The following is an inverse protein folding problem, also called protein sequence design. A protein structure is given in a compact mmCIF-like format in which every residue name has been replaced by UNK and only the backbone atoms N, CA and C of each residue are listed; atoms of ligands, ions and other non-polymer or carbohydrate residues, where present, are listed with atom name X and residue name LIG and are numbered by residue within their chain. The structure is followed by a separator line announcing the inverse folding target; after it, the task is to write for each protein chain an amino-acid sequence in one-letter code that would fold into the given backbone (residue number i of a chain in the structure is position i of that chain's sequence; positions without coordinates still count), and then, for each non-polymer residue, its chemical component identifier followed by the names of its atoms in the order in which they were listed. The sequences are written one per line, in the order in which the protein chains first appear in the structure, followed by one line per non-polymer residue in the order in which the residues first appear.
data_IF_404923868218
#
_entry.id   IF_404923868218
#
_cell.length_a   1.000
_cell.length_b   1.000
_cell.length_c   1.000
_cell.angle_alpha   90.00
_cell.angle_beta   90.00
_cell.angle_gamma   90.00
#
_symmetry.space_group_name_H-M   'P 1'
#
loop_
_entity.id
_entity.type
_entity.pdbx_description
1 polymer ?
#
# COMPACT_ATOMS: atom_id res chain seq x y z
N UNK A 1 -18.22 -31.01 -8.10
CA UNK A 1 -18.07 -29.64 -7.15
C UNK A 1 -17.80 -30.30 -6.08
N UNK A 2 -16.79 -29.67 -5.23
CA UNK A 2 -17.04 -30.23 -3.94
C UNK A 2 -18.34 -30.00 -3.07
N UNK A 3 -18.74 -31.36 -2.05
CA UNK A 3 -20.02 -30.97 -1.42
C UNK A 3 -19.41 -29.66 0.00
N UNK A 4 -20.56 -29.61 0.50
CA UNK A 4 -20.57 -27.95 1.23
C UNK A 4 -19.26 -29.08 2.45
N UNK A 5 -19.84 -30.52 3.21
CA UNK A 5 -19.64 -31.06 3.67
C UNK A 5 -17.66 -31.52 3.56
N UNK A 6 -17.09 -31.50 2.07
CA UNK A 6 -15.98 -31.86 2.03
C UNK A 6 -15.14 -30.64 2.45
N UNK A 7 -15.86 -29.40 1.88
CA UNK A 7 -15.15 -28.04 2.33
C UNK A 7 -15.08 -26.88 3.41
N UNK A 8 -16.14 -28.04 4.28
CA UNK A 8 -16.17 -27.69 5.86
C UNK A 8 -14.85 -28.34 7.02
N UNK A 9 -14.66 -30.01 6.04
CA UNK A 9 -13.66 -30.72 6.17
C UNK A 9 -12.39 -29.98 6.07
N UNK A 10 -12.19 -29.40 4.82
CA UNK A 10 -11.06 -28.96 4.23
C UNK A 10 -10.23 -27.98 4.98
N UNK A 11 -11.22 -27.13 5.52
CA UNK A 11 -11.43 -26.01 6.89
C UNK A 11 -10.97 -26.33 7.93
N UNK A 12 -11.64 -27.54 8.41
CA UNK A 12 -11.04 -27.84 9.64
C UNK A 12 -9.67 -28.49 9.47
N UNK A 13 -8.86 -29.26 8.83
CA UNK A 13 -7.81 -30.32 8.45
C UNK A 13 -6.80 -29.00 8.69
N UNK A 14 -6.86 -27.41 7.69
CA UNK A 14 -6.59 -26.54 7.58
C UNK A 14 -6.18 -25.98 8.84
N UNK A 15 -7.27 -25.38 9.32
CA UNK A 15 -7.33 -24.95 11.12
C UNK A 15 -6.34 -25.47 12.39
N UNK A 16 -6.07 -27.23 12.00
CA UNK A 16 -5.85 -27.67 12.80
C UNK A 16 -3.77 -27.71 12.75
N UNK A 17 -3.58 -26.64 11.49
CA UNK A 17 -2.10 -26.74 11.35
C UNK A 17 -1.87 -25.15 12.29
N UNK A 18 -2.84 -25.04 13.16
CA UNK A 18 -2.35 -23.51 13.65
C UNK A 18 -2.46 -23.57 15.05
N UNK A 19 -1.76 -22.96 15.63
CA UNK A 19 -2.02 -22.62 17.10
C UNK A 19 -3.33 -22.12 17.59
N UNK A 20 -4.01 -23.02 18.78
CA UNK A 20 -5.12 -22.21 19.26
C UNK A 20 -5.55 -21.04 18.76
N UNK A 21 -5.18 -19.85 19.14
CA UNK A 21 -5.20 -18.37 19.33
C UNK A 21 -5.27 -18.06 17.69
N UNK A 22 -4.56 -18.61 16.78
CA UNK A 22 -4.16 -18.25 15.26
C UNK A 22 -5.54 -19.17 15.02
N UNK A 23 -5.68 -19.93 15.00
CA UNK A 23 -6.70 -21.17 14.71
C UNK A 23 -8.07 -20.13 15.21
N UNK A 24 -8.57 -20.18 16.32
CA UNK A 24 -9.52 -19.47 16.88
C UNK A 24 -10.26 -18.05 16.01
N UNK A 25 -8.77 -17.00 15.87
CA UNK A 25 -8.94 -16.30 14.89
C UNK A 25 -9.42 -16.60 13.50
N UNK A 26 -8.40 -17.38 12.88
CA UNK A 26 -8.39 -17.83 11.30
C UNK A 26 -10.27 -18.41 11.00
N UNK A 27 -10.96 -18.81 11.85
CA UNK A 27 -11.90 -19.49 12.02
C UNK A 27 -13.17 -18.48 11.42
N UNK A 28 -12.99 -17.61 11.94
CA UNK A 28 -13.95 -16.46 11.76
C UNK A 28 -13.76 -15.82 10.21
N UNK A 29 -12.36 -16.10 9.69
CA UNK A 29 -12.23 -15.64 8.12
C UNK A 29 -12.40 -16.68 7.20
N UNK A 30 -12.79 -18.00 7.71
CA UNK A 30 -13.22 -19.05 6.14
C UNK A 30 -14.82 -19.27 6.35
N UNK A 31 -14.98 -19.33 5.55
CA UNK A 31 -16.24 -19.88 5.74
C UNK A 31 -17.02 -20.88 4.15
N UNK A 32 -18.08 -21.34 4.32
CA UNK A 32 -18.48 -22.00 3.25
C UNK A 32 -19.95 -21.28 2.38
N UNK A 33 -19.72 -21.38 1.61
CA UNK A 33 -20.97 -20.81 0.72
C UNK A 33 -22.35 -21.54 0.69
N UNK A 34 -23.62 -21.74 1.11
CA UNK A 34 -24.69 -22.41 1.08
C UNK A 34 -25.73 -21.93 -0.06
N UNK A 35 -26.56 -22.46 -0.49
CA UNK A 35 -27.58 -21.54 -1.31
C UNK A 35 -28.71 -21.18 -0.68
N UNK A 36 -28.96 -19.80 -0.89
CA UNK A 36 -30.10 -19.41 -0.17
C UNK A 36 -29.95 -18.15 0.95
N UNK A 37 -27.99 -18.32 1.30
CA UNK A 37 -27.67 -17.67 2.51
C UNK A 37 -27.37 -16.35 1.41
N UNK A 38 -27.47 -15.38 1.94
CA UNK A 38 -26.84 -13.68 1.12
C UNK A 38 -25.31 -13.79 1.79
N UNK A 39 -24.84 -14.04 2.76
CA UNK A 39 -23.83 -14.32 3.45
C UNK A 39 -23.00 -15.50 3.76
N UNK A 40 -22.31 -15.84 4.18
CA UNK A 40 -20.92 -16.82 4.24
C UNK A 40 -20.88 -16.20 5.73
N UNK A 41 -21.60 -15.55 6.46
CA UNK A 41 -20.89 -15.14 8.08
C UNK A 41 -19.59 -14.73 8.44
N UNK A 42 -18.66 -14.47 7.19
CA UNK A 42 -17.69 -14.20 7.51
C UNK A 42 -16.76 -13.03 7.99
N UNK A 43 -16.08 -12.62 8.87
CA UNK A 43 -15.17 -11.21 9.24
C UNK A 43 -14.49 -11.33 8.39
N UNK A 44 -14.72 -9.31 7.60
CA UNK A 44 -13.12 -8.89 7.05
C UNK A 44 -13.00 -7.89 7.81
N UNK A 45 -11.83 -7.26 7.07
CA UNK A 45 -11.71 -5.84 7.43
C UNK A 45 -11.05 -6.09 8.60
N UNK A 46 -10.40 -7.20 9.57
CA UNK A 46 -9.46 -7.29 10.66
C UNK A 46 -7.81 -7.46 10.40
N UNK A 47 -7.36 -6.82 11.29
CA UNK A 47 -5.77 -6.74 11.35
C UNK A 47 -5.13 -8.77 10.99
N UNK A 48 -4.13 -8.60 10.12
CA UNK A 48 -3.98 -9.92 9.71
C UNK A 48 -2.88 -10.57 11.30
N UNK A 49 -2.64 -11.89 10.72
CA UNK A 49 -2.05 -12.32 11.74
C UNK A 49 -0.29 -12.07 11.50
N UNK A 50 0.22 -12.44 12.59
CA UNK A 50 1.95 -12.22 12.59
C UNK A 50 2.18 -13.66 12.10
N UNK A 51 3.47 -13.69 11.35
CA UNK A 51 3.52 -14.51 10.79
C UNK A 51 3.09 -15.63 9.85
N UNK A 52 1.59 -15.20 9.38
CA UNK A 52 0.89 -15.97 8.41
C UNK A 52 0.80 -15.83 7.22
N UNK A 53 2.12 -15.15 6.75
CA UNK A 53 2.31 -15.27 5.31
C UNK A 53 1.00 -14.59 4.80
N UNK A 54 0.50 -12.95 5.06
CA UNK A 54 -0.82 -12.54 3.86
C UNK A 54 -0.22 -11.86 3.20
N UNK A 55 -1.25 -12.42 1.88
CA UNK A 55 -1.10 -11.32 0.54
C UNK A 55 -1.29 -9.91 0.74
N UNK A 56 -1.66 -9.04 1.99
CA UNK A 56 -2.07 -7.90 2.21
C UNK A 56 -0.72 -6.87 1.69
N UNK A 57 -0.72 -5.37 1.64
CA UNK A 57 -0.24 -4.57 1.02
C UNK A 57 -0.28 -3.69 2.70
N UNK A 58 0.63 -2.13 2.40
CA UNK A 58 0.02 -1.43 3.52
C UNK A 58 -0.63 -0.26 2.80
N UNK A 59 -1.10 0.64 3.76
CA UNK A 59 -2.12 2.03 3.17
C UNK A 59 -1.10 2.69 2.10
N UNK A 60 0.02 2.53 2.51
CA UNK A 60 1.06 3.43 1.49
C UNK A 60 0.44 2.54 0.22
N UNK A 61 0.61 1.40 -0.26
CA UNK A 61 0.77 0.82 -1.67
C UNK A 61 -0.82 1.26 -1.98
N UNK A 62 -2.27 1.15 -1.48
CA UNK A 62 -3.47 1.62 -1.51
C UNK A 62 -3.72 3.04 -2.04
N UNK A 63 -3.14 4.05 -1.46
CA UNK A 63 -2.77 5.42 -1.49
C UNK A 63 -2.12 6.01 -2.95
N UNK A 64 -0.27 5.76 -2.68
CA UNK A 64 0.13 5.95 -3.79
C UNK A 64 0.13 5.41 -4.87
N UNK A 65 0.29 3.78 -4.55
CA UNK A 65 0.15 2.91 -5.53
C UNK A 65 -1.12 2.68 -6.75
N UNK A 66 -2.11 2.61 -5.72
CA UNK A 66 -3.63 2.55 -6.70
C UNK A 66 -4.12 3.90 -7.17
N UNK A 67 -4.55 4.42 -5.93
CA UNK A 67 -5.38 5.57 -6.08
C UNK A 67 -4.71 6.83 -6.99
N UNK A 68 -3.58 7.51 -5.89
CA UNK A 68 -2.99 8.53 -6.77
C UNK A 68 -1.42 8.37 -7.83
N UNK A 69 -1.05 7.42 -7.96
CA UNK A 69 -0.10 6.71 -8.90
C UNK A 69 -0.42 7.03 -10.38
N UNK A 70 -1.78 6.64 -10.90
CA UNK A 70 -2.14 6.79 -11.83
C UNK A 70 -2.56 7.81 -12.53
N UNK A 71 -2.73 9.41 -11.34
CA UNK A 71 -3.06 10.42 -11.85
C UNK A 71 -1.52 11.16 -12.67
N UNK A 72 -1.34 11.08 -13.85
CA UNK A 72 -0.21 11.59 -14.87
C UNK A 72 0.29 12.91 -14.67
N UNK A 73 -0.33 13.76 -14.80
CA UNK A 73 0.47 15.36 -14.33
C UNK A 73 0.12 15.57 -13.33
N UNK A 74 0.36 14.86 -12.19
CA UNK A 74 0.96 15.28 -10.82
C UNK A 74 2.45 14.47 -10.86
N UNK A 75 3.02 15.46 -9.66
CA UNK A 75 4.44 14.43 -9.20
C UNK A 75 4.14 13.69 -7.68
N UNK A 76 4.28 12.72 -7.59
CA UNK A 76 3.94 12.18 -6.43
C UNK A 76 5.01 11.78 -5.42
N UNK A 77 5.73 12.65 -4.50
CA UNK A 77 6.70 12.15 -3.77
C UNK A 77 6.24 10.88 -2.78
N UNK A 78 6.94 10.06 -2.81
CA UNK A 78 6.90 8.84 -1.43
C UNK A 78 8.16 9.71 -0.59
N UNK A 79 7.62 10.07 0.23
CA UNK A 79 7.96 10.68 1.84
C UNK A 79 8.02 9.62 2.77
N UNK A 80 9.96 9.73 2.69
CA UNK A 80 10.30 8.57 3.28
C UNK A 80 11.45 7.74 3.28
N UNK A 81 11.99 6.77 3.70
CA UNK A 81 13.30 5.98 2.65
C UNK A 81 12.73 5.26 1.62
N UNK A 82 13.63 5.58 0.46
CA UNK A 82 14.13 4.68 -0.39
C UNK A 82 13.06 3.65 -0.99
N UNK A 83 13.05 2.92 -0.22
CA UNK A 83 12.31 1.41 -0.23
C UNK A 83 11.12 1.13 -0.72
N UNK A 84 10.14 2.41 -0.15
CA UNK A 84 8.96 2.28 -0.74
C UNK A 84 8.50 2.87 -2.51
N UNK A 85 8.93 3.85 -2.32
CA UNK A 85 9.32 4.04 -3.83
C UNK A 85 9.67 3.69 -4.80
N UNK A 86 10.70 2.42 -4.41
CA UNK A 86 11.60 1.95 -5.57
C UNK A 86 10.45 0.98 -5.66
N UNK A 87 10.46 0.08 -4.79
CA UNK A 87 9.15 -1.20 -4.92
C UNK A 87 7.88 -1.25 -5.23
N UNK A 88 7.57 0.26 -5.36
CA UNK A 88 6.59 0.71 -6.17
C UNK A 88 6.64 1.48 -7.70
N UNK A 89 7.73 1.65 -8.15
CA UNK A 89 7.95 1.84 -9.08
C UNK A 89 7.47 1.29 -10.44
N UNK A 90 6.46 1.66 -11.28
CA UNK A 90 6.20 1.02 -12.11
C UNK A 90 5.91 -0.55 -12.18
N UNK A 91 5.14 -1.04 -10.93
CA UNK A 91 5.22 -2.23 -10.90
C UNK A 91 3.57 -2.66 -10.87
N UNK A 92 2.67 -1.67 -11.20
CA UNK A 92 1.41 -1.25 -10.96
C UNK A 92 1.38 -0.71 -12.46
N UNK A 93 0.73 -1.45 -13.73
CA UNK A 93 0.37 -1.18 -15.21
C UNK A 93 -0.40 -0.13 -15.28
N UNK A 94 -0.76 0.93 -14.57
CA UNK A 94 -1.45 2.15 -15.10
C UNK A 94 -0.89 2.33 -15.86
N UNK A 95 -1.54 2.43 -17.68
CA UNK A 95 -0.85 3.16 -18.95
C UNK A 95 -1.52 4.50 -18.77
N UNK A 96 -0.85 5.35 -19.31
CA UNK A 96 -1.41 6.59 -19.70
C UNK A 96 -0.09 6.86 -20.89
N UNK A 97 -1.31 8.00 -22.05
CA UNK A 97 -0.88 8.80 -22.69
C UNK A 97 0.59 10.06 -22.39
N UNK A 98 1.22 9.94 -22.88
CA UNK A 98 2.14 11.32 -22.51
C UNK A 98 3.92 11.28 -22.45
N UNK A 99 4.65 11.97 -22.65
CA UNK A 99 5.80 12.05 -22.31
C UNK A 99 6.44 12.24 -21.08
N UNK A 100 6.88 10.93 -20.61
CA UNK A 100 7.49 10.55 -19.47
C UNK A 100 8.76 11.81 -18.77
N UNK A 101 8.28 12.51 -17.60
CA UNK A 101 9.49 13.54 -17.34
C UNK A 101 8.75 15.13 -17.99
N UNK A 102 7.81 14.69 -18.78
CA UNK A 102 8.00 16.49 -19.44
C UNK A 102 6.39 16.80 -18.99
N UNK A 103 5.65 15.71 -19.05
CA UNK A 103 4.06 16.64 -18.97
C UNK A 103 3.47 15.11 -18.46
N UNK A 104 4.35 14.17 -17.56
CA UNK A 104 3.66 12.70 -17.60
C UNK A 104 4.55 12.01 -16.46
N UNK A 105 4.36 11.86 -15.10
CA UNK A 105 5.33 11.52 -14.11
C UNK A 105 4.66 9.74 -13.41
N UNK A 106 3.78 9.21 -14.10
CA UNK A 106 3.44 7.87 -13.65
C UNK A 106 4.02 6.83 -13.49
N UNK A 107 5.48 6.91 -13.97
CA UNK A 107 6.18 6.15 -13.79
C UNK A 107 7.67 6.68 -13.56
N UNK A 108 7.44 7.59 -12.97
CA UNK A 108 9.13 7.93 -12.31
C UNK A 108 8.73 7.96 -10.98
N UNK A 109 9.74 7.55 -9.96
CA UNK A 109 9.99 7.66 -8.59
C UNK A 109 10.69 8.86 -7.61
N UNK A 110 9.87 9.69 -7.80
CA UNK A 110 10.23 10.74 -6.63
C UNK A 110 10.15 10.58 -5.06
N UNK A 111 11.10 10.38 -4.44
CA UNK A 111 11.45 10.19 -2.94
C UNK A 111 12.08 11.48 -2.43
N UNK A 112 12.08 11.53 -1.20
CA UNK A 112 12.72 12.26 -0.47
C UNK A 112 13.94 11.55 0.27
N UNK A 113 14.26 10.59 -0.09
CA UNK A 113 15.19 9.35 0.63
C UNK A 113 15.81 9.63 1.79
N UNK A 114 15.05 9.35 2.76
CA UNK A 114 15.53 9.94 4.23
C UNK A 114 16.35 8.86 4.16
N UNK A 115 17.59 10.21 4.74
CA UNK A 115 18.90 9.24 5.88
C UNK A 115 18.54 9.25 7.40
N UNK A 116 19.45 9.08 8.06
CA UNK A 116 19.19 8.73 9.24
C UNK A 116 19.10 10.05 10.59
N UNK A 117 19.99 10.93 9.50
CA UNK A 117 19.68 12.31 9.82
C UNK A 117 18.65 13.06 9.97
N UNK A 118 17.68 12.33 9.10
CA UNK A 118 16.77 13.08 8.62
C UNK A 118 15.34 12.04 9.45
N UNK A 119 15.65 11.39 10.05
CA UNK A 119 14.85 10.95 10.77
C UNK A 119 14.92 11.19 12.41
N UNK A 120 16.30 11.13 12.68
CA UNK A 120 16.48 12.20 14.21
C UNK A 120 15.95 13.54 13.78
N UNK A 121 16.44 14.32 13.37
CA UNK A 121 16.36 15.64 13.33
C UNK A 121 14.72 15.80 13.08
N UNK A 122 14.31 15.24 11.81
CA UNK A 122 13.20 15.53 10.95
C UNK A 122 13.40 16.13 9.61
N UNK A 123 12.49 15.31 8.53
CA UNK A 123 12.34 15.57 7.40
C UNK A 123 11.50 16.79 6.75
N UNK A 124 11.46 17.67 7.68
CA UNK A 124 10.38 18.97 7.09
C UNK A 124 10.93 20.47 6.05
N UNK A 125 12.53 20.22 6.68
CA UNK A 125 13.34 21.04 5.66
C UNK A 125 13.75 20.66 4.63
N UNK A 126 13.80 18.42 4.45
CA UNK A 126 13.94 18.48 3.29
C UNK A 126 13.17 18.37 2.60
N UNK A 127 11.82 18.19 3.04
CA UNK A 127 10.68 18.09 2.15
C UNK A 127 10.75 19.74 1.13
N UNK A 128 10.66 20.66 2.02
CA UNK A 128 10.40 22.23 1.60
C UNK A 128 11.76 22.29 0.03
N UNK A 129 13.10 21.92 0.67
CA UNK A 129 13.82 22.06 -0.33
C UNK A 129 13.75 20.85 -1.15
N UNK A 130 13.00 20.06 -1.45
CA UNK A 130 13.06 19.20 -2.80
C UNK A 130 11.94 19.35 -3.47
N UNK A 131 10.44 19.76 -2.67
CA UNK A 131 9.99 20.42 -3.80
C UNK A 131 10.19 21.58 -4.40
N UNK A 132 11.10 23.04 -4.10
CA UNK A 132 12.03 23.50 -4.26
C UNK A 132 12.92 23.17 -5.96
N UNK A 133 13.56 22.45 -5.47
CA UNK A 133 14.30 21.67 -6.27
C UNK A 133 13.72 21.49 -7.36
N UNK A 134 12.58 20.35 -7.39
CA UNK A 134 12.12 19.86 -7.99
C UNK A 134 11.50 20.64 -9.11
N UNK A 135 10.41 21.60 -8.13
CA UNK A 135 9.77 22.79 -9.10
C UNK A 135 10.55 23.75 -10.19
N UNK A 136 11.92 23.77 -10.00
CA UNK A 136 12.81 24.47 -11.50
C UNK A 136 12.83 23.65 -12.44
N UNK A 137 12.99 21.80 -12.10
CA UNK A 137 13.08 20.87 -12.91
C UNK A 137 12.02 20.59 -13.62
N UNK A 138 10.86 20.34 -12.94
CA UNK A 138 9.68 20.00 -13.94
C UNK A 138 9.00 20.81 -13.06
N UNK A 139 8.14 21.83 -13.35
CA UNK A 139 7.33 22.35 -12.79
C UNK A 139 5.83 21.77 -13.29
N UNK A 140 5.10 20.89 -12.25
CA UNK A 140 4.02 20.39 -12.28
C UNK A 140 2.94 20.95 -12.68
N UNK A 141 1.40 20.42 -12.20
CA UNK A 141 0.20 21.09 -12.55
C UNK A 141 -0.06 20.74 -10.63
N UNK A 142 0.31 20.39 -9.90
CA UNK A 142 0.11 19.54 -8.56
C UNK A 142 0.95 18.72 -7.62
N UNK A 143 1.15 18.66 -7.04
CA UNK A 143 2.16 17.62 -5.98
C UNK A 143 1.10 16.86 -4.87
N UNK A 144 1.47 15.90 -5.11
CA UNK A 144 1.20 14.91 -3.82
C UNK A 144 2.18 14.31 -3.35
N UNK A 145 1.76 14.52 -1.72
CA UNK A 145 3.00 13.80 -0.75
C UNK A 145 2.42 12.56 0.07
N UNK A 146 2.97 11.80 -0.04
CA UNK A 146 2.74 10.04 0.02
C UNK A 146 3.61 9.69 1.35
N UNK A 147 2.99 10.03 2.28
CA UNK A 147 3.77 9.28 3.54
C UNK A 147 4.03 8.10 4.02
N UNK A 148 5.53 7.95 4.05
CA UNK A 148 5.53 6.49 4.79
C UNK A 148 5.97 6.35 5.74
N UNK A 149 5.98 4.78 6.74
CA UNK A 149 6.26 4.79 7.45
C UNK A 149 8.14 5.66 8.62
N UNK A 150 7.23 6.42 9.46
CA UNK A 150 8.54 7.23 9.92
C UNK A 150 8.83 8.75 9.50
N UNK A 151 7.74 8.65 8.84
CA UNK A 151 7.51 10.30 8.11
C UNK A 151 6.46 10.79 9.39
N UNK A 152 6.56 11.61 9.91
CA UNK A 152 6.06 12.94 11.06
C UNK A 152 5.07 13.25 10.48
N UNK A 153 3.47 13.61 10.76
CA UNK A 153 2.69 14.49 10.35
C UNK A 153 3.41 15.81 10.15
N UNK A 154 3.57 16.04 8.52
CA UNK A 154 4.10 17.32 7.90
C UNK A 154 2.83 18.45 7.72
N UNK A 155 3.06 19.36 8.45
CA UNK A 155 1.86 20.18 8.35
C UNK A 155 2.86 21.32 6.96
N UNK A 156 1.81 20.89 6.11
CA UNK A 156 1.70 22.12 5.20
C UNK A 156 1.27 23.60 5.19
N UNK A 157 1.49 24.07 6.67
CA UNK A 157 1.02 25.25 6.24
C UNK A 157 1.59 26.53 5.12
#
# INVERSE_FOLDING_TARGET
MATVEENKKLIADVLSTYPEKAAKKRAKHLGVYEEGKSDCGVKSNKQSLPGVMTARGCAYAGSKGVVWGPIKDMVHISHGPVGCGYYSWSGRRNYYIGTTGIDTFGTINFTSDFQEKDIVFGGDKKTRQNRRRNRRIIPPQWWYLCSVRMSRRVNWG
#
